data_IF_572074415671
#
_entry.id   IF_572074415671
#
_cell.length_a   1.000
_cell.length_b   1.000
_cell.length_c   1.000
_cell.angle_alpha   90.00
_cell.angle_beta   90.00
_cell.angle_gamma   90.00
#
_symmetry.space_group_name_H-M   'P 1'
#
loop_
_entity.id
_entity.type
_entity.pdbx_description
1 polymer ?
#
# COMPACT_ATOMS: atom_id res chain seq x y z
N UNK A 1 -2.04 1.09 8.12
CA UNK A 1 -1.18 2.55 8.66
C UNK A 1 -0.71 3.19 7.35
N UNK A 2 -0.81 4.68 7.46
CA UNK A 2 -0.70 5.12 6.59
C UNK A 2 0.96 5.89 6.76
N UNK A 3 1.90 5.55 6.54
CA UNK A 3 3.13 6.63 6.87
C UNK A 3 3.81 6.82 5.43
N UNK A 4 3.31 6.42 4.39
CA UNK A 4 3.73 6.94 3.01
C UNK A 4 3.31 8.52 2.51
N UNK A 5 2.36 8.98 3.29
CA UNK A 5 2.08 10.56 3.63
C UNK A 5 1.01 10.94 4.77
N UNK A 6 1.21 12.48 4.89
CA UNK A 6 -0.30 12.72 5.50
C UNK A 6 -0.81 13.68 4.68
N UNK A 7 -1.95 14.48 5.62
CA UNK A 7 -2.93 15.24 4.97
C UNK A 7 -2.47 16.54 4.45
N UNK A 8 -2.83 17.22 3.84
CA UNK A 8 -2.03 18.73 3.36
C UNK A 8 -3.16 20.02 4.06
N UNK A 9 -3.39 19.61 5.31
CA UNK A 9 -4.50 20.60 6.12
C UNK A 9 -3.22 21.21 7.20
N UNK A 10 -2.72 22.61 7.56
CA UNK A 10 -2.11 23.10 7.82
C UNK A 10 -2.33 23.56 9.28
N UNK A 11 -3.99 23.75 9.61
CA UNK A 11 -4.71 23.68 10.79
C UNK A 11 -4.91 22.42 11.59
N UNK A 12 -5.29 21.70 11.01
CA UNK A 12 -5.75 20.02 11.47
C UNK A 12 -4.72 19.00 11.60
N UNK A 13 -3.91 19.15 10.18
CA UNK A 13 -2.92 17.95 10.73
C UNK A 13 -1.22 17.97 10.73
N UNK A 14 -0.46 17.54 10.17
CA UNK A 14 1.37 17.82 10.93
C UNK A 14 1.50 18.97 10.31
N UNK A 15 1.09 19.59 9.17
CA UNK A 15 1.49 20.46 8.26
C UNK A 15 2.63 21.51 8.59
N UNK A 16 2.13 22.16 9.91
CA UNK A 16 2.89 23.24 10.56
C UNK A 16 2.20 22.58 12.14
N UNK A 17 3.06 21.63 12.50
CA UNK A 17 2.44 21.55 13.96
C UNK A 17 3.86 21.86 14.75
N UNK A 18 4.26 22.34 14.79
CA UNK A 18 5.59 23.21 15.24
C UNK A 18 5.61 24.72 15.11
N UNK A 19 4.66 25.04 14.14
CA UNK A 19 5.11 26.47 13.79
C UNK A 19 5.98 26.84 12.19
N UNK A 20 6.52 25.53 12.49
CA UNK A 20 6.81 25.45 10.32
C UNK A 20 6.64 24.45 9.75
N UNK A 21 7.26 24.45 8.38
CA UNK A 21 6.35 23.51 7.56
C UNK A 21 7.41 22.08 7.20
N UNK A 22 8.36 21.87 8.13
CA UNK A 22 9.14 21.54 7.62
C UNK A 22 9.64 20.04 8.91
N UNK A 23 8.80 20.47 10.06
CA UNK A 23 9.19 19.38 10.72
C UNK A 23 9.20 17.86 11.05
N UNK A 24 7.63 17.55 9.74
CA UNK A 24 7.63 15.87 9.53
C UNK A 24 8.17 16.01 8.17
N UNK A 25 7.92 16.68 7.56
CA UNK A 25 8.15 16.84 6.11
C UNK A 25 9.19 17.38 4.96
N UNK A 26 9.56 16.62 4.04
CA UNK A 26 10.60 17.61 3.25
C UNK A 26 10.15 18.75 2.81
N UNK A 27 11.56 19.39 2.85
CA UNK A 27 11.69 21.00 2.08
C UNK A 27 11.68 21.06 0.25
N UNK A 28 11.15 22.31 0.17
CA UNK A 28 10.79 22.62 -1.56
C UNK A 28 10.12 21.34 -1.76
N UNK A 29 10.68 20.96 -3.11
CA UNK A 29 9.71 20.31 -4.08
C UNK A 29 9.11 19.04 -3.94
N UNK A 30 9.99 18.49 -2.97
CA UNK A 30 10.15 16.86 -2.82
C UNK A 30 8.64 17.10 -0.96
N UNK A 31 8.08 17.94 -0.60
CA UNK A 31 7.64 18.13 0.36
C UNK A 31 5.72 17.36 0.00
N UNK A 32 5.69 17.51 -0.67
CA UNK A 32 4.01 17.81 -1.26
C UNK A 32 4.18 16.10 -2.72
N UNK A 33 2.84 15.30 -2.32
CA UNK A 33 3.08 14.16 -3.21
C UNK A 33 2.70 14.58 -4.81
N UNK A 34 2.87 14.77 -5.67
CA UNK A 34 2.92 15.25 -6.62
C UNK A 34 1.45 15.07 -7.39
N UNK A 35 0.87 13.63 -7.16
CA UNK A 35 -0.43 13.24 -7.19
C UNK A 35 -1.75 12.76 -6.65
N UNK A 36 -1.11 13.25 -5.22
CA UNK A 36 -2.18 12.78 -4.34
C UNK A 36 -2.39 14.04 -3.02
N UNK A 37 -2.21 15.09 -3.86
CA UNK A 37 -2.23 16.31 -2.92
C UNK A 37 -2.52 16.30 -1.00
N UNK A 38 -0.99 15.78 -0.74
CA UNK A 38 -0.85 15.16 0.49
C UNK A 38 0.71 15.72 0.42
N UNK A 39 1.55 15.62 1.57
CA UNK A 39 2.71 16.16 2.02
C UNK A 39 3.72 14.58 2.52
N UNK A 40 4.61 14.86 1.86
CA UNK A 40 5.54 13.53 1.88
C UNK A 40 6.59 13.68 3.51
N UNK A 41 6.73 12.77 4.22
CA UNK A 41 7.49 12.56 5.52
C UNK A 41 9.12 12.05 4.85
N UNK A 42 9.98 13.15 5.54
CA UNK A 42 11.12 13.09 5.54
C UNK A 42 11.78 12.45 6.31
N UNK A 43 12.11 10.72 6.01
CA UNK A 43 12.54 9.51 6.73
C UNK A 43 14.20 10.14 7.21
N UNK A 44 14.40 10.46 6.70
CA UNK A 44 15.94 11.07 6.82
C UNK A 44 16.19 11.45 8.51
N UNK A 45 15.02 12.17 8.46
CA UNK A 45 14.96 12.77 10.16
C UNK A 45 15.10 11.58 11.15
N UNK A 46 15.95 11.41 12.22
CA UNK A 46 15.57 11.06 13.49
C UNK A 46 14.45 11.21 14.07
N UNK A 47 14.00 12.49 14.23
CA UNK A 47 12.87 12.64 15.35
C UNK A 47 11.55 11.93 14.20
N UNK A 48 11.40 11.95 13.39
CA UNK A 48 10.70 11.51 12.38
C UNK A 48 10.31 10.02 12.21
N UNK A 49 11.59 9.75 11.99
CA UNK A 49 11.23 7.83 12.38
C UNK A 49 11.26 7.66 13.92
N UNK A 50 11.61 8.12 14.73
CA UNK A 50 11.14 8.01 16.10
C UNK A 50 9.73 8.02 16.00
N UNK A 51 9.13 9.07 15.46
CA UNK A 51 7.92 9.66 15.63
C UNK A 51 7.01 8.52 14.94
N UNK A 52 7.21 7.74 13.48
CA UNK A 52 6.32 6.96 12.93
C UNK A 52 6.67 5.26 13.43
N UNK A 53 7.95 5.34 13.92
CA UNK A 53 7.92 4.05 14.96
C UNK A 53 7.35 3.85 16.39
N UNK A 54 7.08 5.03 16.92
CA UNK A 54 6.50 5.08 18.13
C UNK A 54 4.84 5.08 17.66
N UNK A 55 4.23 5.60 16.25
CA UNK A 55 3.10 5.47 16.19
C UNK A 55 2.87 3.78 16.11
N UNK A 56 3.85 2.99 15.05
CA UNK A 56 3.52 1.44 15.02
C UNK A 56 3.10 1.45 15.98
N UNK A 57 4.29 1.08 17.64
CA UNK A 57 4.27 0.90 18.84
C UNK A 57 2.95 0.97 19.61
N UNK A 58 2.37 2.31 19.67
CA UNK A 58 1.42 2.85 20.25
C UNK A 58 -0.04 2.26 19.71
N UNK A 59 -0.03 1.76 18.49
CA UNK A 59 -1.06 1.21 18.18
C UNK A 59 -1.46 -0.24 18.91
N UNK A 60 0.11 -0.89 18.61
CA UNK A 60 -0.15 -2.09 19.62
C UNK A 60 -0.10 -2.45 20.73
N UNK A 61 0.99 -1.73 21.46
CA UNK A 61 0.34 -1.47 22.99
C UNK A 61 -1.01 -0.76 24.02
N UNK A 62 -1.27 0.49 22.99
CA UNK A 62 -2.79 1.08 23.36
C UNK A 62 -3.82 0.49 23.16
N UNK A 63 -4.24 0.17 21.61
CA UNK A 63 -5.19 -0.76 20.74
C UNK A 63 -5.06 -2.30 21.08
N UNK A 64 -3.77 -2.57 20.95
CA UNK A 64 -4.07 -4.54 20.71
C UNK A 64 -4.13 -4.63 19.19
N UNK A 65 -3.66 -4.07 18.66
CA UNK A 65 -3.66 -4.35 17.12
C UNK A 65 -2.41 -5.57 17.26
N UNK A 66 -2.82 -6.32 15.98
CA UNK A 66 -2.11 -7.62 15.76
C UNK A 66 -1.08 -7.27 14.40
N UNK A 67 -1.09 -6.21 13.79
CA UNK A 67 -0.22 -5.92 12.59
C UNK A 67 -0.98 -4.96 12.14
N UNK A 68 -0.08 -4.63 10.54
CA UNK A 68 -0.07 -3.58 9.96
C UNK A 68 -0.51 -3.88 8.43
N UNK A 69 -1.65 -3.37 7.87
CA UNK A 69 -1.30 -3.23 6.17
C UNK A 69 -0.73 -1.60 6.21
N UNK A 70 0.69 -1.06 5.44
CA UNK A 70 1.16 -0.26 5.02
C UNK A 70 0.78 0.35 3.85
N UNK A 71 0.22 1.28 3.76
CA UNK A 71 -0.14 2.31 2.72
C UNK A 71 0.95 3.08 2.17
N UNK A 72 1.03 2.61 0.54
CA UNK A 72 1.58 3.43 -0.55
C UNK A 72 3.13 3.02 -0.17
N UNK A 73 3.46 2.12 -0.15
CA UNK A 73 4.95 1.30 0.09
C UNK A 73 6.00 2.00 -1.15
N UNK A 74 5.16 1.72 -2.03
CA UNK A 74 5.84 2.00 -4.01
C UNK A 74 6.18 3.70 -3.19
N UNK A 75 5.08 4.25 -3.25
CA UNK A 75 5.08 6.11 -2.99
C UNK A 75 6.50 6.61 -1.92
N UNK A 76 7.16 5.18 -1.01
CA UNK A 76 7.80 5.28 -0.03
C UNK A 76 9.47 5.31 -0.34
N UNK A 77 9.16 3.78 -1.32
CA UNK A 77 10.46 3.27 -1.75
C UNK A 77 11.05 4.48 -3.07
N UNK A 78 10.38 4.97 -3.56
CA UNK A 78 11.05 5.80 -4.98
C UNK A 78 10.75 6.78 -4.91
N UNK A 79 11.92 7.68 -5.07
CA UNK A 79 11.54 9.58 -5.21
C UNK A 79 10.90 10.14 -6.01
N UNK A 80 10.27 9.16 -7.38
CA UNK A 80 9.37 9.49 -8.30
C UNK A 80 7.89 8.81 -7.70
N UNK A 81 8.02 8.47 -6.36
CA UNK A 81 6.81 7.81 -6.16
C UNK A 81 6.17 6.62 -6.67
N UNK A 82 6.70 5.86 -7.56
CA UNK A 82 6.47 4.93 -9.04
C UNK A 82 5.83 5.84 -9.96
N UNK A 83 5.30 7.68 -9.82
CA UNK A 83 4.85 7.60 -10.54
C UNK A 83 5.49 7.53 -12.28
N UNK A 84 4.83 7.45 -13.07
CA UNK A 84 5.31 7.29 -14.98
C UNK A 84 6.69 6.12 -14.71
N UNK A 85 6.61 5.10 -14.50
CA UNK A 85 7.55 4.13 -14.09
C UNK A 85 7.27 3.00 -14.72
N UNK A 86 7.60 2.02 -15.57
CA UNK A 86 7.05 0.56 -16.19
C UNK A 86 8.31 -0.43 -15.16
N UNK A 87 8.12 -0.63 -13.78
CA UNK A 87 8.95 -1.72 -13.21
C UNK A 87 8.92 -3.03 -14.15
N UNK A 88 9.58 -3.41 -15.17
CA UNK A 88 9.55 -4.16 -16.42
C UNK A 88 10.77 -5.73 -16.27
N UNK A 89 11.60 -4.57 -15.80
CA UNK A 89 13.13 -5.52 -15.82
C UNK A 89 13.68 -4.96 -14.24
N UNK A 90 15.02 -5.87 -13.85
CA UNK A 90 15.60 -5.48 -12.67
C UNK A 90 16.11 -4.34 -12.30
N UNK A 91 16.89 -3.97 -13.53
CA UNK A 91 17.27 -2.29 -13.75
C UNK A 91 16.31 -1.14 -13.08
N UNK A 92 15.02 -1.39 -13.69
CA UNK A 92 13.89 -0.62 -12.86
C UNK A 92 13.68 0.06 -11.67
N UNK A 93 14.41 -1.50 -10.77
CA UNK A 93 13.93 -1.02 -9.11
C UNK A 93 15.33 -0.53 -8.57
N UNK A 94 16.38 -0.76 -9.17
CA UNK A 94 17.68 -0.37 -8.75
C UNK A 94 18.61 1.12 -9.64
N UNK A 95 17.74 1.89 -9.74
CA UNK A 95 18.16 2.80 -10.96
C UNK A 95 18.50 4.32 -9.94
N UNK A 96 18.49 4.25 -9.34
CA UNK A 96 19.39 5.24 -8.31
C UNK A 96 18.05 6.39 -7.83
N UNK A 97 16.98 5.79 -8.14
CA UNK A 97 15.40 6.42 -7.65
C UNK A 97 14.88 5.86 -6.49
N UNK A 98 15.88 5.03 -6.10
CA UNK A 98 15.54 4.48 -4.46
C UNK A 98 15.98 5.66 -3.58
N UNK A 99 14.41 5.54 -2.40
CA UNK A 99 14.40 6.41 -1.42
C UNK A 99 14.73 5.52 -0.31
N UNK A 100 16.66 6.08 0.05
CA UNK A 100 17.01 4.48 1.01
C UNK A 100 16.96 5.28 2.42
N UNK A 101 16.28 6.26 2.55
CA UNK A 101 15.56 6.69 4.32
C UNK A 101 14.37 5.75 4.18
N UNK A 102 13.56 5.87 3.42
CA UNK A 102 12.28 4.93 3.32
C UNK A 102 12.55 3.68 3.23
N UNK A 103 13.21 2.95 2.95
CA UNK A 103 13.69 1.94 2.67
C UNK A 103 14.17 1.37 4.35
N UNK A 104 14.77 2.02 4.82
CA UNK A 104 15.60 2.11 6.08
C UNK A 104 14.64 2.11 7.26
N UNK A 105 13.49 3.10 6.96
CA UNK A 105 12.33 3.17 7.82
C UNK A 105 11.54 1.73 7.73
N UNK A 106 10.93 1.21 6.54
CA UNK A 106 9.92 0.44 6.39
C UNK A 106 10.65 -1.03 7.00
N UNK A 107 12.52 -1.23 7.02
CA UNK A 107 13.12 -2.30 7.57
C UNK A 107 13.24 -2.32 9.18
N UNK A 108 13.03 -0.76 9.58
CA UNK A 108 13.11 -0.62 11.21
C UNK A 108 11.60 -0.83 11.37
N UNK A 109 10.56 -0.74 11.03
CA UNK A 109 8.83 -0.66 11.17
C UNK A 109 9.12 -1.97 11.26
N UNK A 110 9.64 -2.79 10.25
CA UNK A 110 9.22 -4.62 10.64
C UNK A 110 9.63 -4.64 11.44
N UNK A 111 10.79 -4.67 11.62
CA UNK A 111 11.72 -4.73 13.05
C UNK A 111 10.97 -4.83 14.36
N UNK A 112 10.55 -3.53 14.27
CA UNK A 112 9.68 -3.03 15.81
C UNK A 112 8.74 -3.74 15.86
N UNK A 113 8.08 -4.04 14.96
CA UNK A 113 6.59 -4.53 15.04
C UNK A 113 7.02 -6.43 15.42
N UNK A 114 7.64 -6.72 15.01
CA UNK A 114 7.61 -8.33 15.19
C UNK A 114 8.75 -8.12 16.63
N UNK A 115 9.78 -7.60 16.96
CA UNK A 115 10.09 -7.41 18.34
C UNK A 115 8.99 -7.04 19.83
N UNK A 116 8.33 -6.42 19.43
CA UNK A 116 6.55 -5.74 19.96
C UNK A 116 6.01 -7.12 20.31
N UNK A 117 5.71 -7.59 19.06
CA UNK A 117 4.56 -8.66 19.42
C UNK A 117 4.81 -9.91 18.30
N UNK A 118 5.68 -10.97 18.58
CA UNK A 118 6.07 -12.08 18.07
C UNK A 118 4.92 -12.97 17.08
N UNK A 119 3.71 -12.45 17.49
CA UNK A 119 2.92 -12.79 16.02
C UNK A 119 2.52 -11.79 15.11
N UNK A 120 2.82 -10.92 15.40
CA UNK A 120 2.23 -9.88 14.72
C UNK A 120 2.30 -9.99 13.23
N UNK A 121 1.90 -8.84 12.16
CA UNK A 121 1.41 -9.78 10.99
C UNK A 121 1.88 -8.42 10.08
N UNK A 122 2.94 -8.07 9.35
CA UNK A 122 2.91 -6.79 8.37
C UNK A 122 2.55 -7.29 6.75
N UNK A 123 2.30 -6.19 6.06
CA UNK A 123 1.45 -6.68 4.89
C UNK A 123 1.85 -4.95 3.97
N UNK A 124 2.65 -5.22 2.89
CA UNK A 124 2.98 -3.93 2.14
C UNK A 124 1.87 -3.81 0.79
N UNK A 125 1.51 -2.87 0.61
CA UNK A 125 0.87 -2.58 -0.65
C UNK A 125 1.83 -1.61 -1.24
N UNK A 126 1.55 -2.31 -2.54
CA UNK A 126 3.15 -2.05 -2.98
C UNK A 126 2.31 -2.30 -4.94
N UNK A 127 2.78 -1.30 -5.71
CA UNK A 127 2.62 -1.86 -7.39
C UNK A 127 3.96 -1.85 -8.04
N UNK A 128 5.00 -1.50 -7.52
CA UNK A 128 6.22 -1.73 -8.19
C UNK A 128 6.71 -3.21 -8.61
N UNK A 129 6.17 -4.18 -7.87
CA UNK A 129 7.05 -5.82 -7.48
C UNK A 129 8.07 -5.92 -7.26
N UNK A 130 8.60 -5.10 -6.22
CA UNK A 130 9.90 -4.66 -5.72
C UNK A 130 10.16 -5.59 -5.42
N UNK A 131 11.75 -6.76 -5.50
CA UNK A 131 11.51 -8.44 -5.47
C UNK A 131 11.81 -8.21 -3.78
N UNK A 132 12.22 -9.16 -2.67
CA UNK A 132 12.70 -9.26 -1.73
C UNK A 132 11.47 -8.04 -0.37
N UNK A 133 10.81 -7.91 -0.81
CA UNK A 133 9.96 -6.60 -0.26
C UNK A 133 9.19 -7.55 1.11
N UNK A 134 8.53 -8.98 0.89
CA UNK A 134 8.69 -9.67 1.66
C UNK A 134 8.91 -10.77 2.09
N UNK A 135 10.18 -10.67 2.19
CA UNK A 135 11.33 -11.62 2.21
C UNK A 135 12.37 -11.32 4.05
N UNK A 136 12.56 -11.93 4.74
CA UNK A 136 13.24 -11.57 5.70
C UNK A 136 14.40 -10.88 5.80
N UNK A 137 14.56 -9.99 6.60
CA UNK A 137 15.85 -8.76 6.61
C UNK A 137 17.05 -9.62 6.61
N UNK A 138 17.44 -10.88 7.24
CA UNK A 138 18.66 -11.64 7.12
C UNK A 138 18.75 -11.88 5.68
N UNK A 139 18.18 -12.11 4.98
CA UNK A 139 18.06 -12.62 3.57
C UNK A 139 18.10 -11.35 2.77
N UNK A 140 18.05 -10.18 2.70
CA UNK A 140 18.21 -9.35 2.25
C UNK A 140 16.80 -8.64 1.74
N UNK A 141 16.15 -8.68 2.19
CA UNK A 141 14.85 -8.34 2.08
C UNK A 141 14.12 -7.27 3.20
N UNK A 142 13.29 -6.60 3.10
CA UNK A 142 12.76 -5.74 3.72
C UNK A 142 12.04 -5.96 4.83
N UNK A 143 11.66 -7.25 5.19
CA UNK A 143 11.36 -8.02 6.36
C UNK A 143 9.34 -7.96 6.37
N UNK A 144 8.95 -7.44 5.43
CA UNK A 144 7.37 -7.82 5.48
C UNK A 144 6.66 -9.38 5.48
N UNK A 145 5.87 -9.38 6.27
CA UNK A 145 5.16 -10.88 6.09
C UNK A 145 5.00 -11.39 4.71
N UNK A 146 4.11 -10.13 4.14
CA UNK A 146 3.27 -10.30 3.43
C UNK A 146 3.10 -9.42 1.83
N UNK A 147 2.89 -9.06 0.98
CA UNK A 147 2.67 -8.40 0.12
C UNK A 147 0.92 -8.47 -0.94
N UNK A 148 0.52 -7.71 -0.79
CA UNK A 148 -0.93 -7.45 -1.74
C UNK A 148 -0.85 -8.15 -3.15
N UNK A 149 -1.33 -8.49 -3.62
CA UNK A 149 -1.07 -9.13 -4.69
C UNK A 149 -2.06 -7.90 -5.56
N UNK A 150 -1.59 -6.57 -5.74
CA UNK A 150 -2.23 -5.93 -6.48
C UNK A 150 -2.89 -5.98 -8.05
N UNK A 151 -2.77 -7.00 -8.78
CA UNK A 151 -3.24 -7.74 -10.13
C UNK A 151 -4.56 -7.90 -10.30
N UNK A 152 -4.60 -8.94 -8.71
CA UNK A 152 -6.06 -9.69 -8.76
C UNK A 152 -7.28 -8.67 -8.55
N UNK A 153 -7.77 -7.30 -7.90
CA UNK A 153 -8.78 -6.67 -8.00
C UNK A 153 -8.91 -6.44 -9.40
N UNK A 154 -7.91 -5.98 -10.38
CA UNK A 154 -8.09 -5.78 -11.75
C UNK A 154 -8.21 -6.77 -12.47
N UNK A 155 -7.88 -7.60 -12.29
CA UNK A 155 -8.00 -9.18 -12.64
C UNK A 155 -9.88 -9.25 -12.74
N UNK A 156 -10.19 -9.34 -11.56
CA UNK A 156 -11.38 -9.54 -10.93
C UNK A 156 -13.00 -8.52 -12.00
N UNK A 157 -12.25 -7.23 -11.49
CA UNK A 157 -12.78 -6.17 -12.49
C UNK A 157 -13.26 -6.41 -14.01
N UNK A 158 -12.01 -6.90 -14.76
CA UNK A 158 -12.10 -7.06 -15.86
C UNK A 158 -12.54 -8.41 -16.47
N UNK A 159 -12.57 -9.33 -15.57
CA UNK A 159 -13.34 -10.70 -15.82
C UNK A 159 -14.96 -10.78 -15.67
N UNK A 160 -15.15 -9.78 -14.41
CA UNK A 160 -16.75 -9.70 -14.16
C UNK A 160 -16.85 -8.98 -15.85
N UNK A 161 -16.61 -7.40 -15.92
CA UNK A 161 -16.59 -7.02 -16.67
C UNK A 161 -17.08 -7.39 -18.62
N UNK A 162 -16.15 -8.40 -18.64
CA UNK A 162 -15.77 -8.57 -20.25
C UNK A 162 -15.86 -10.24 -20.43
N UNK A 163 -15.74 -11.24 -19.42
CA UNK A 163 -16.50 -12.28 -20.01
C UNK A 163 -17.78 -12.70 -19.38
N UNK A 164 -18.03 -13.47 -20.26
CA UNK A 164 -19.68 -13.89 -20.01
C UNK A 164 -19.63 -14.97 -18.98
N UNK A 165 -20.47 -15.34 -17.96
CA UNK A 165 -20.86 -16.09 -16.86
C UNK A 165 -20.55 -17.68 -17.56
N UNK A 166 -20.93 -18.14 -18.79
CA UNK A 166 -20.92 -18.95 -19.27
C UNK A 166 -19.66 -19.54 -19.99
N UNK A 167 -18.60 -18.41 -20.52
CA UNK A 167 -17.06 -18.50 -20.49
C UNK A 167 -16.15 -18.56 -19.45
N UNK A 168 -16.61 -18.79 -17.79
CA UNK A 168 -15.95 -18.28 -17.02
C UNK A 168 -15.08 -20.14 -16.76
N UNK A 169 -13.57 -19.76 -16.81
CA UNK A 169 -12.86 -21.16 -16.91
C UNK A 169 -12.03 -20.66 -15.61
N UNK A 170 -12.17 -21.69 -14.94
CA UNK A 170 -11.92 -22.40 -13.44
C UNK A 170 -10.56 -22.33 -13.24
N UNK A 171 -9.33 -22.56 -13.99
CA UNK A 171 -7.73 -23.35 -14.50
C UNK A 171 -7.86 -21.75 -14.81
N UNK A 172 -8.40 -20.85 -15.49
CA UNK A 172 -7.54 -19.65 -15.51
C UNK A 172 -7.75 -18.41 -14.25
N UNK A 173 -8.85 -18.60 -13.69
CA UNK A 173 -8.88 -17.46 -12.01
C UNK A 173 -7.91 -18.53 -11.04
N UNK A 174 -7.62 -19.97 -11.37
CA UNK A 174 -7.09 -20.34 -10.06
C UNK A 174 -5.43 -19.74 -10.60
N UNK A 175 -4.92 -19.94 -11.81
CA UNK A 175 -4.12 -19.66 -12.19
C UNK A 175 -3.52 -18.07 -11.90
N UNK A 176 -4.12 -16.78 -12.11
CA UNK A 176 -4.05 -15.60 -11.71
C UNK A 176 -4.18 -15.49 -10.46
N UNK A 177 -4.58 -16.24 -9.53
CA UNK A 177 -4.97 -16.22 -8.19
C UNK A 177 -4.11 -16.39 -7.19
N UNK A 178 -3.20 -17.42 -8.21
CA UNK A 178 -1.68 -18.14 -7.46
C UNK A 178 -0.22 -17.70 -8.40
N UNK A 179 -0.47 -16.90 -9.06
CA UNK A 179 0.43 -16.65 -9.95
C UNK A 179 1.46 -15.47 -8.93
N UNK A 180 2.13 -16.01 -8.44
CA UNK A 180 3.23 -15.13 -8.12
C UNK A 180 4.68 -15.64 -7.79
N UNK A 181 5.49 -14.68 -7.02
CA UNK A 181 7.00 -15.13 -6.62
C UNK A 181 6.85 -16.41 -5.28
N UNK A 182 7.73 -17.40 -5.79
CA UNK A 182 7.80 -18.34 -4.87
C UNK A 182 8.09 -17.84 -3.38
N UNK A 183 8.98 -16.94 -3.37
CA UNK A 183 9.88 -16.57 -2.38
C UNK A 183 9.54 -15.48 -1.16
N UNK A 184 8.39 -15.21 -1.84
CA UNK A 184 7.57 -13.87 -1.19
C UNK A 184 5.83 -14.50 -1.03
N UNK A 185 5.38 -13.75 0.15
CA UNK A 185 4.11 -14.41 0.21
C UNK A 185 2.71 -13.29 -0.06
N UNK A 186 2.02 -14.02 -0.59
CA UNK A 186 0.89 -12.62 -0.75
C UNK A 186 -0.48 -12.68 -0.63
N UNK A 187 -1.13 -11.61 -0.31
CA UNK A 187 -2.61 -12.05 0.21
C UNK A 187 -3.58 -11.52 -0.80
N UNK A 188 -4.03 -12.27 -1.46
CA UNK A 188 -5.50 -11.83 -2.78
C UNK A 188 -6.27 -11.61 -2.14
N UNK A 189 -6.95 -10.30 -2.61
CA UNK A 189 -8.14 -10.29 -2.66
C UNK A 189 -9.09 -9.50 -3.99
N UNK A 190 -10.31 -9.83 -3.57
CA UNK A 190 -11.11 -9.23 -5.04
C UNK A 190 -11.57 -7.41 -4.67
N UNK A 191 -11.25 -6.65 -3.81
CA UNK A 191 -11.47 -5.26 -3.94
C UNK A 191 -11.59 -4.81 -3.02
N UNK A 192 -10.64 -3.45 -2.92
CA UNK A 192 -10.42 -2.77 -1.46
C UNK A 192 -10.96 -1.67 -1.41
N UNK A 193 -11.28 -0.13 -0.67
CA UNK A 193 -11.57 1.06 -0.29
C UNK A 193 -10.68 2.02 -1.75
N UNK A 194 -9.84 1.31 -2.41
CA UNK A 194 -9.09 2.14 -4.34
C UNK A 194 -10.37 1.93 -5.03
N UNK A 195 -10.73 0.62 -4.98
CA UNK A 195 -11.53 0.29 -6.48
C UNK A 195 -12.85 0.98 -6.61
N UNK A 196 -13.15 1.86 -5.59
CA UNK A 196 -14.33 2.19 -5.19
C UNK A 196 -14.39 3.71 -5.34
N UNK A 197 -13.34 4.30 -4.85
CA UNK A 197 -12.80 5.58 -4.68
C UNK A 197 -12.34 6.13 -5.91
N UNK A 198 -11.66 5.33 -6.50
CA UNK A 198 -10.63 5.73 -7.87
C UNK A 198 -11.16 5.99 -9.05
N UNK A 199 -12.57 5.99 -9.12
CA UNK A 199 -13.68 6.17 -10.50
C UNK A 199 -14.47 5.27 -10.89
N UNK A 200 -14.59 3.63 -9.66
CA UNK A 200 -15.65 2.90 -10.19
C UNK A 200 -16.16 2.56 -8.98
N UNK A 201 -16.99 1.28 -9.33
CA UNK A 201 -17.87 0.88 -8.68
C UNK A 201 -17.60 -0.29 -8.15
N UNK A 202 -18.04 -0.89 -6.69
CA UNK A 202 -17.66 -1.78 -6.10
C UNK A 202 -18.10 -3.06 -6.69
N UNK A 203 -17.45 -4.09 -6.53
CA UNK A 203 -17.45 -5.66 -7.28
C UNK A 203 -19.12 -5.97 -7.58
N UNK A 204 -20.33 -5.85 -6.47
CA UNK A 204 -21.60 -5.97 -6.36
C UNK A 204 -22.37 -4.96 -7.20
N UNK A 205 -21.69 -4.02 -6.80
CA UNK A 205 -22.50 -2.82 -7.92
C UNK A 205 -22.12 -2.88 -9.23
N UNK A 206 -20.86 -3.58 -10.19
CA UNK A 206 -20.70 -3.71 -11.17
C UNK A 206 -21.52 -5.15 -11.24
N UNK A 207 -21.63 -5.87 -11.18
CA UNK A 207 -22.45 -7.26 -11.20
C UNK A 207 -23.94 -6.95 -11.19
N UNK A 208 -24.61 -5.99 -10.28
CA UNK A 208 -25.72 -5.58 -10.93
C UNK A 208 -25.85 -4.66 -11.69
N UNK A 209 -25.04 -3.62 -12.19
CA UNK A 209 -25.07 -2.74 -13.06
C UNK A 209 -26.23 -1.74 -13.24
N UNK A 210 -27.00 -1.16 -13.48
CA UNK A 210 -28.28 -0.08 -14.01
C UNK A 210 -29.12 -1.15 -13.14
N UNK A 211 -29.27 -1.84 -12.87
CA UNK A 211 -30.57 -2.54 -11.71
C UNK A 211 -30.08 -2.00 -10.10
N UNK A 212 -29.15 -1.36 -10.14
CA UNK A 212 -28.49 -0.90 -8.92
C UNK A 212 -29.77 0.10 -8.38
N UNK A 213 -30.09 1.31 -9.81
CA UNK A 213 -30.69 2.03 -9.40
C UNK A 213 -32.49 2.01 -9.59
N UNK A 214 -32.47 0.62 -9.76
CA UNK A 214 -34.01 0.45 -9.92
C UNK A 214 -34.41 -0.73 -8.97
N UNK A 215 -33.73 -1.72 -8.58
CA UNK A 215 -33.80 -2.49 -7.08
C UNK A 215 -33.56 -2.71 -5.77
N UNK A 216 -32.39 -2.07 -5.63
CA UNK A 216 -31.68 -1.19 -3.98
C UNK A 216 -32.77 -1.14 -3.35
N UNK A 217 -33.91 0.04 -3.98
CA UNK A 217 -34.70 0.56 -2.95
C UNK A 217 -35.63 -0.79 -2.22
N UNK A 218 -36.13 -1.37 -2.61
CA UNK A 218 -37.44 -1.94 -2.91
C UNK A 218 -37.32 -3.50 -2.08
N UNK A 219 -35.30 -3.75 -1.70
CA UNK A 219 -35.36 -5.33 -1.13
C UNK A 219 -35.48 -6.13 -2.34
N UNK A 220 -35.55 -6.17 -3.26
CA UNK A 220 -35.03 -7.22 -4.45
C UNK A 220 -34.14 -7.60 -5.05
N UNK A 221 -33.01 -7.32 -4.16
CA UNK A 221 -31.42 -7.76 -4.36
C UNK A 221 -31.48 -9.47 -4.55
#
# INVERSE_FOLDING_TARGET
IVHSHAVKNELEGLGNFDGTPYQYFHAGGRREHPAWDSLCFDYGKTEVLHFLLSNCKYWMDVYGFDGFRFDGVTSMMYKSHGLGEDFVDYSCYYNGNEDGDAICYLTLANKLIHEVKKGAITIAEDMSGMPGLACAVKDGGMGFDYRLAMGIPDFWIKYIKEVRDEDWKAGHIFYEMTNRRQDEKTISYAESHDQALVGDKTIIFRLCDADMYWHFEHGHA
#
